data_IF_205200070230
#
_entry.id   IF_205200070230
#
_cell.length_a   1.000
_cell.length_b   1.000
_cell.length_c   1.000
_cell.angle_alpha   90.00
_cell.angle_beta   90.00
_cell.angle_gamma   90.00
#
_symmetry.space_group_name_H-M   'P 1'
#
loop_
_entity.id
_entity.type
_entity.pdbx_description
1 polymer ?
#
# COMPACT_ATOMS: atom_id res chain seq x y z
N UNK A 1 9.51 59.70 55.40
CA UNK A 1 9.30 60.13 53.46
C UNK A 1 9.70 58.66 53.28
N UNK A 2 8.90 58.11 51.89
CA UNK A 2 10.02 57.47 50.64
C UNK A 2 9.88 55.95 51.18
N UNK A 3 9.21 55.03 50.37
CA UNK A 3 8.34 55.12 49.09
C UNK A 3 7.84 53.06 49.34
N UNK A 4 6.87 52.74 49.11
CA UNK A 4 6.84 51.79 48.45
C UNK A 4 7.47 50.90 47.14
N UNK A 5 7.10 49.94 47.43
CA UNK A 5 7.67 49.63 45.65
C UNK A 5 9.25 48.22 45.48
N UNK A 6 8.14 47.16 45.78
CA UNK A 6 8.59 46.55 44.45
C UNK A 6 8.51 44.63 45.28
N UNK A 7 7.53 44.38 45.33
CA UNK A 7 6.44 43.53 45.30
C UNK A 7 5.93 43.09 43.65
N UNK A 8 6.58 42.10 43.04
CA UNK A 8 7.14 42.06 41.52
C UNK A 8 8.35 41.99 40.65
N UNK A 9 8.63 41.04 40.69
CA UNK A 9 9.26 40.28 39.36
C UNK A 9 9.40 38.70 39.83
N UNK A 10 8.13 37.83 39.98
CA UNK A 10 8.71 35.54 39.96
C UNK A 10 7.14 35.35 39.62
N UNK A 11 6.53 35.67 38.46
CA UNK A 11 5.45 35.62 37.98
C UNK A 11 5.38 36.31 36.28
N UNK A 12 6.47 35.43 35.49
CA UNK A 12 6.39 35.82 34.39
C UNK A 12 7.25 34.89 33.06
N UNK A 13 8.12 33.62 34.34
CA UNK A 13 8.82 32.87 33.65
C UNK A 13 8.09 31.32 32.91
N UNK A 14 6.68 31.11 33.44
CA UNK A 14 5.63 30.00 33.62
C UNK A 14 4.85 29.94 32.83
N UNK A 15 4.49 30.60 31.72
CA UNK A 15 3.14 30.17 31.07
C UNK A 15 3.43 30.09 29.38
N UNK A 16 5.03 29.28 28.84
CA UNK A 16 5.14 29.07 27.40
C UNK A 16 4.94 28.26 27.11
N UNK A 17 3.85 27.00 27.32
CA UNK A 17 3.25 25.83 27.12
C UNK A 17 3.14 25.84 25.30
N UNK A 18 4.33 25.01 24.75
CA UNK A 18 4.26 23.93 23.89
C UNK A 18 2.84 23.77 23.52
N UNK A 19 1.89 24.42 22.94
CA UNK A 19 1.28 23.69 21.42
C UNK A 19 1.69 24.09 20.28
N UNK A 20 2.42 23.66 19.64
CA UNK A 20 2.79 23.52 18.28
C UNK A 20 1.42 23.85 17.34
N UNK A 21 1.00 24.91 17.17
CA UNK A 21 -0.41 24.43 16.46
C UNK A 21 -0.69 24.23 15.32
N UNK A 22 -1.63 23.63 15.31
CA UNK A 22 -2.33 22.35 14.58
C UNK A 22 -1.70 22.69 13.02
N UNK A 23 -1.84 23.74 12.82
CA UNK A 23 -1.19 24.16 11.67
C UNK A 23 0.31 23.42 11.40
N UNK A 24 1.03 23.06 12.17
CA UNK A 24 2.52 22.55 12.11
C UNK A 24 2.25 21.85 12.22
N UNK A 25 1.48 21.04 12.41
CA UNK A 25 1.16 18.98 12.47
C UNK A 25 1.02 19.38 11.36
N UNK A 26 -0.09 19.59 10.50
CA UNK A 26 -0.82 19.28 9.29
C UNK A 26 0.52 19.75 8.66
N UNK A 27 0.84 20.43 8.52
CA UNK A 27 2.48 20.73 7.47
C UNK A 27 3.11 19.88 7.56
N UNK A 28 3.67 19.06 8.74
CA UNK A 28 4.31 17.85 8.48
C UNK A 28 4.03 16.59 7.67
N UNK A 29 2.49 16.03 8.62
CA UNK A 29 1.81 15.49 7.45
C UNK A 29 1.97 15.83 6.31
N UNK A 30 1.73 16.87 5.37
CA UNK A 30 1.67 17.10 4.31
C UNK A 30 3.12 16.78 3.72
N UNK A 31 4.24 17.28 4.02
CA UNK A 31 5.86 17.28 3.62
C UNK A 31 5.91 15.59 3.90
N UNK A 32 5.45 15.03 4.70
CA UNK A 32 5.88 13.03 4.57
C UNK A 32 4.92 12.62 3.77
N UNK A 33 3.50 13.03 3.73
CA UNK A 33 2.71 12.34 2.77
C UNK A 33 3.33 12.58 1.46
N UNK A 34 3.71 14.11 1.04
CA UNK A 34 4.91 14.00 -0.22
C UNK A 34 6.17 12.88 -0.57
N UNK A 35 6.45 12.90 0.29
CA UNK A 35 7.77 12.16 0.23
C UNK A 35 7.22 10.58 0.36
N UNK A 36 5.97 9.49 1.10
CA UNK A 36 5.10 8.96 1.16
C UNK A 36 4.98 8.61 -0.77
N UNK A 37 4.00 9.68 -1.29
CA UNK A 37 3.68 9.63 -2.94
C UNK A 37 5.04 9.67 -3.61
N UNK A 38 6.00 10.45 -3.77
CA UNK A 38 6.97 10.16 -4.35
C UNK A 38 8.36 8.94 -4.06
N UNK A 39 7.96 8.52 -3.36
CA UNK A 39 8.21 6.78 -2.99
C UNK A 39 7.56 6.36 -3.93
N UNK A 40 6.04 5.66 -3.26
CA UNK A 40 5.44 5.23 -4.47
C UNK A 40 5.57 5.29 -5.88
N UNK A 41 5.57 6.30 -6.79
CA UNK A 41 5.52 6.53 -7.54
C UNK A 41 7.24 6.58 -8.36
N UNK A 42 8.49 6.54 -7.44
CA UNK A 42 9.55 6.19 -7.89
C UNK A 42 10.03 4.62 -7.78
N UNK A 43 8.96 3.72 -7.22
CA UNK A 43 9.34 2.65 -6.95
C UNK A 43 8.54 1.98 -7.86
N UNK A 44 7.24 2.37 -8.07
CA UNK A 44 5.91 2.26 -9.61
C UNK A 44 7.24 1.88 -10.75
N UNK A 45 7.66 2.95 -10.75
CA UNK A 45 8.29 3.08 -12.20
C UNK A 45 9.37 2.41 -12.46
N UNK A 46 10.67 2.31 -11.04
CA UNK A 46 11.73 1.78 -11.15
C UNK A 46 11.39 0.05 -11.21
N UNK A 47 10.45 -0.86 -10.29
CA UNK A 47 10.03 -2.24 -9.83
C UNK A 47 9.57 -2.42 -11.54
N UNK A 48 8.51 -1.64 -12.31
CA UNK A 48 7.78 -1.62 -14.00
C UNK A 48 9.11 -2.39 -14.58
N UNK A 49 9.89 -1.68 -14.97
CA UNK A 49 11.09 -1.66 -15.47
C UNK A 49 11.99 -2.84 -15.30
N UNK A 50 12.21 -3.56 -14.09
CA UNK A 50 12.61 -4.53 -13.99
C UNK A 50 12.41 -5.65 -14.35
N UNK A 51 13.57 -6.43 -15.11
CA UNK A 51 12.88 -7.63 -15.83
C UNK A 51 12.68 -8.46 -14.51
N UNK A 52 11.26 -9.51 -14.76
CA UNK A 52 11.16 -10.28 -14.04
C UNK A 52 12.19 -11.84 -14.06
N UNK A 53 12.34 -11.95 -15.37
CA UNK A 53 13.66 -13.21 -15.50
C UNK A 53 14.99 -12.80 -15.54
N UNK A 54 15.81 -13.72 -14.49
CA UNK A 54 17.12 -13.32 -14.97
C UNK A 54 17.83 -14.15 -16.37
N UNK A 55 16.59 -14.37 -17.44
CA UNK A 55 16.85 -15.39 -18.32
C UNK A 55 17.32 -14.92 -19.80
N UNK A 56 18.37 -13.57 -20.16
CA UNK A 56 19.13 -12.81 -20.64
C UNK A 56 19.28 -13.75 -22.00
N UNK A 57 19.37 -15.05 -21.84
CA UNK A 57 19.68 -15.79 -23.31
C UNK A 57 18.62 -15.90 -24.16
N UNK A 58 17.67 -15.50 -23.36
CA UNK A 58 15.95 -16.14 -24.64
C UNK A 58 16.07 -14.87 -25.00
N UNK A 59 16.59 -14.12 -25.00
CA UNK A 59 16.32 -12.35 -25.83
C UNK A 59 15.29 -11.85 -25.01
N UNK A 60 14.17 -12.26 -24.78
CA UNK A 60 12.74 -12.09 -24.32
C UNK A 60 12.86 -11.13 -23.05
N UNK A 61 13.11 -9.87 -22.93
CA UNK A 61 12.96 -8.63 -22.16
C UNK A 61 11.12 -8.68 -21.69
N UNK A 62 10.78 -9.47 -20.21
CA UNK A 62 9.44 -9.76 -19.45
C UNK A 62 9.23 -8.40 -18.40
N UNK A 63 9.15 -7.15 -18.55
CA UNK A 63 8.74 -6.29 -17.29
C UNK A 63 7.60 -7.04 -16.38
N UNK A 64 8.22 -6.40 -15.33
CA UNK A 64 7.83 -7.47 -13.69
C UNK A 64 5.97 -6.83 -13.67
N UNK A 65 5.90 -5.38 -14.30
CA UNK A 65 4.66 -5.06 -14.51
C UNK A 65 4.08 -5.88 -15.57
N UNK A 66 3.91 -6.77 -16.22
CA UNK A 66 3.40 -7.69 -17.16
C UNK A 66 3.50 -9.05 -16.60
N UNK A 67 4.74 -9.42 -15.74
CA UNK A 67 5.15 -10.67 -15.14
C UNK A 67 3.36 -10.39 -13.85
N UNK A 68 3.61 -9.52 -13.25
CA UNK A 68 2.70 -10.15 -12.03
C UNK A 68 1.42 -10.06 -12.02
N UNK A 69 0.32 -9.37 -13.05
CA UNK A 69 -1.12 -9.48 -13.91
C UNK A 69 -1.13 -11.13 -14.03
N UNK A 70 -0.16 -11.61 -15.08
CA UNK A 70 0.13 -13.02 -15.53
C UNK A 70 0.12 -14.07 -14.50
N UNK A 71 0.65 -13.96 -13.37
CA UNK A 71 1.23 -14.71 -12.48
C UNK A 71 -0.19 -14.76 -11.72
N UNK A 72 -1.01 -13.61 -11.06
CA UNK A 72 -2.29 -13.87 -10.39
C UNK A 72 -3.29 -14.40 -11.60
N UNK A 73 -3.27 -14.08 -12.54
CA UNK A 73 -4.88 -15.01 -13.75
C UNK A 73 -3.83 -16.17 -13.60
N UNK A 74 -3.21 -16.72 -13.57
CA UNK A 74 -2.39 -18.23 -13.74
C UNK A 74 -3.08 -18.95 -12.49
N UNK A 75 -2.65 -17.88 -11.05
CA UNK A 75 -3.18 -18.66 -9.62
C UNK A 75 -4.68 -18.33 -9.84
N UNK A 76 -5.34 -17.96 -9.98
CA UNK A 76 -6.77 -17.66 -9.81
C UNK A 76 -7.69 -17.93 -10.78
N UNK A 77 -7.65 -18.22 -12.02
CA UNK A 77 -8.54 -18.35 -13.14
C UNK A 77 -8.11 -19.96 -13.65
N UNK A 78 -9.18 -20.66 -13.31
CA UNK A 78 -9.60 -22.19 -13.32
C UNK A 78 -9.62 -22.26 -15.01
N UNK A 79 -8.88 -23.54 -15.41
CA UNK A 79 -8.85 -23.47 -16.92
C UNK A 79 -10.13 -23.60 -17.83
N UNK A 80 -10.84 -24.41 -16.77
CA UNK A 80 -12.19 -25.35 -17.37
C UNK A 80 -13.47 -25.37 -15.80
N UNK A 81 -14.06 -25.18 -16.32
CA UNK A 81 -15.14 -25.29 -15.12
C UNK A 81 -16.37 -25.84 -16.14
N UNK A 82 -16.52 -26.96 -15.14
CA UNK A 82 -17.66 -28.12 -15.31
C UNK A 82 -18.81 -27.76 -14.94
N UNK A 83 -20.12 -27.29 -15.82
CA UNK A 83 -21.49 -27.11 -15.78
C UNK A 83 -22.70 -27.88 -16.16
N UNK A 84 -23.20 -28.49 -15.91
CA UNK A 84 -24.76 -29.20 -15.91
C UNK A 84 -23.36 -30.31 -16.88
N UNK A 85 -22.65 -31.07 -16.21
CA UNK A 85 -21.73 -32.14 -17.08
C UNK A 85 -21.80 -31.88 -18.36
N UNK A 86 -21.22 -30.38 -18.74
CA UNK A 86 -20.47 -30.12 -20.49
C UNK A 86 -19.32 -29.21 -19.30
N UNK A 87 -18.13 -29.34 -19.90
CA UNK A 87 -16.73 -28.57 -19.56
C UNK A 87 -16.99 -27.48 -20.11
N UNK A 88 -16.81 -25.64 -19.60
CA UNK A 88 -16.73 -24.88 -20.57
C UNK A 88 -15.04 -24.47 -20.54
N UNK A 89 -14.52 -23.92 -21.41
CA UNK A 89 -13.57 -23.06 -21.25
C UNK A 89 -13.49 -21.71 -21.08
N UNK A 90 -12.68 -21.39 -19.85
CA UNK A 90 -12.67 -20.06 -19.33
C UNK A 90 -11.12 -18.87 -20.49
N UNK A 91 -12.16 -17.78 -20.72
CA UNK A 91 -11.19 -17.20 -21.69
C UNK A 91 -11.06 -15.90 -21.26
N UNK A 92 -9.90 -15.29 -20.90
CA UNK A 92 -10.27 -13.93 -20.86
C UNK A 92 -10.64 -13.05 -22.27
N UNK A 93 -11.73 -11.80 -21.84
CA UNK A 93 -11.92 -11.12 -23.12
C UNK A 93 -11.66 -9.47 -23.08
N UNK A 94 -10.60 -9.06 -23.94
CA UNK A 94 -10.88 -7.51 -22.84
C UNK A 94 -12.27 -6.58 -23.88
N UNK A 95 -12.62 -5.67 -22.69
CA UNK A 95 -13.77 -5.34 -22.95
C UNK A 95 -13.69 -4.07 -24.09
N UNK A 96 -12.64 -3.68 -23.35
CA UNK A 96 -11.52 -2.24 -24.20
C UNK A 96 -10.47 -2.32 -24.83
N UNK A 97 -10.06 -1.52 -26.11
CA UNK A 97 -8.39 -1.40 -26.32
C UNK A 97 -7.54 -1.04 -25.52
N UNK A 98 -8.22 0.08 -24.28
CA UNK A 98 -6.91 0.54 -23.28
C UNK A 98 -6.58 -0.07 -22.31
N UNK A 99 -7.20 -1.91 -21.95
CA UNK A 99 -7.74 -2.77 -20.85
C UNK A 99 -6.40 -2.83 -20.56
N UNK A 100 -5.89 -3.32 -21.43
CA UNK A 100 -4.14 -3.80 -21.34
C UNK A 100 -3.05 -2.94 -20.92
N UNK A 101 -3.60 -1.40 -21.69
CA UNK A 101 -2.56 -0.51 -20.60
C UNK A 101 -2.84 -0.26 -19.25
N UNK A 102 -4.12 -0.18 -18.72
CA UNK A 102 -4.93 -0.09 -17.43
C UNK A 102 -4.53 -1.21 -16.58
N UNK A 103 -4.17 -2.14 -17.05
CA UNK A 103 -3.91 -3.53 -16.54
C UNK A 103 -2.19 -3.40 -15.71
N UNK A 104 -1.62 -2.51 -17.12
CA UNK A 104 -0.10 -2.60 -16.52
C UNK A 104 -0.09 -1.73 -15.85
N UNK A 105 -0.62 -0.78 -16.28
CA UNK A 105 -0.18 0.87 -15.29
C UNK A 105 -0.76 0.94 -13.53
N UNK A 106 -1.96 -0.41 -13.58
CA UNK A 106 -2.32 -0.53 -12.13
C UNK A 106 -1.21 -1.73 -11.77
N UNK A 107 -0.65 -2.23 -11.90
CA UNK A 107 0.56 -3.34 -11.92
C UNK A 107 1.46 -2.93 -10.93
N UNK A 108 1.80 -1.69 -11.80
CA UNK A 108 3.32 -1.04 -11.54
C UNK A 108 2.86 -0.12 -10.68
N UNK A 109 1.84 0.28 -10.33
CA UNK A 109 1.08 1.45 -8.75
C UNK A 109 1.16 0.10 -7.98
N UNK A 110 0.96 -0.94 -8.20
CA UNK A 110 0.42 -1.91 -6.94
C UNK A 110 1.74 -2.53 -6.26
N UNK A 111 2.69 -2.84 -7.50
CA UNK A 111 4.51 -3.68 -7.22
C UNK A 111 4.97 -1.82 -6.26
N UNK A 112 5.01 -1.01 -6.81
CA UNK A 112 5.44 0.30 -6.41
C UNK A 112 4.90 -0.13 -5.10
N UNK A 113 3.15 0.24 -4.86
CA UNK A 113 2.85 0.54 -3.08
C UNK A 113 2.93 -0.69 -2.51
N UNK A 114 3.57 -1.83 -2.95
CA UNK A 114 3.76 -3.39 -2.00
C UNK A 114 5.66 -2.67 -1.45
N UNK A 115 6.33 -2.17 -2.40
CA UNK A 115 7.92 -2.00 -2.57
C UNK A 115 7.91 -0.73 -1.56
N UNK A 116 6.93 0.24 -1.76
CA UNK A 116 6.94 1.27 -0.69
C UNK A 116 6.66 0.94 0.72
N UNK A 117 5.77 0.40 0.82
CA UNK A 117 5.52 -0.07 2.35
C UNK A 117 6.18 0.02 3.16
N UNK A 118 7.38 -0.72 3.42
CA UNK A 118 8.50 -0.23 4.53
C UNK A 118 8.66 1.38 4.57
N UNK A 119 9.07 2.03 3.55
CA UNK A 119 8.60 3.40 3.72
C UNK A 119 7.74 4.03 4.10
N UNK A 120 6.77 3.89 3.88
CA UNK A 120 5.06 3.95 4.04
C UNK A 120 5.14 4.13 5.92
N UNK A 121 5.48 3.17 6.18
CA UNK A 121 5.52 2.56 7.59
C UNK A 121 6.19 3.30 8.56
N UNK A 122 7.81 3.84 7.99
CA UNK A 122 8.60 4.41 8.54
C UNK A 122 7.92 6.21 8.80
N UNK A 123 7.93 6.57 7.64
CA UNK A 123 7.19 7.75 7.46
C UNK A 123 6.22 8.24 7.97
N UNK A 124 4.95 7.04 8.28
CA UNK A 124 3.70 7.23 9.52
C UNK A 124 4.11 6.86 10.83
N UNK A 125 5.65 6.19 11.62
CA UNK A 125 5.96 5.89 12.56
C UNK A 125 6.81 7.42 12.91
N UNK A 126 7.42 7.89 12.30
CA UNK A 126 8.19 9.47 12.47
C UNK A 126 6.80 10.08 12.79
N UNK A 127 5.87 10.66 12.04
CA UNK A 127 4.48 11.41 12.55
C UNK A 127 3.86 10.94 13.67
N UNK A 128 4.04 9.62 14.10
CA UNK A 128 3.18 9.39 15.56
C UNK A 128 3.93 9.84 16.70
N UNK A 129 5.61 9.52 16.23
CA UNK A 129 6.67 10.06 17.15
C UNK A 129 6.57 10.76 18.63
N UNK A 130 6.39 12.06 17.36
CA UNK A 130 6.62 13.40 18.27
C UNK A 130 5.12 13.60 19.19
N UNK A 131 3.81 13.09 18.84
CA UNK A 131 2.70 12.96 19.96
C UNK A 131 2.61 11.86 20.90
N UNK A 132 3.65 11.15 21.17
CA UNK A 132 4.08 9.80 22.43
C UNK A 132 4.85 9.92 22.89
N UNK A 133 4.51 9.29 24.21
CA UNK A 133 4.95 9.77 25.41
C UNK A 133 6.02 8.40 25.41
N UNK A 134 7.15 8.70 25.99
CA UNK A 134 8.39 8.05 25.80
C UNK A 134 8.59 6.38 26.06
N UNK A 135 7.62 5.79 26.86
CA UNK A 135 7.58 4.32 27.57
C UNK A 135 6.51 3.83 26.38
N UNK A 136 5.51 4.69 25.38
CA UNK A 136 4.53 4.36 24.25
C UNK A 136 5.58 3.74 22.83
N UNK A 137 6.82 4.92 22.90
CA UNK A 137 7.01 4.61 21.33
C UNK A 137 8.14 3.26 21.11
N UNK A 138 8.64 2.53 22.05
CA UNK A 138 8.45 1.06 21.99
C UNK A 138 7.92 -0.10 21.78
N UNK A 139 6.65 0.11 21.59
CA UNK A 139 5.33 -0.62 21.66
C UNK A 139 4.86 -0.37 20.08
N UNK A 140 4.70 1.16 19.67
CA UNK A 140 4.25 1.79 18.39
C UNK A 140 5.35 1.70 17.46
N UNK A 141 6.55 1.21 17.63
CA UNK A 141 7.94 1.12 16.27
C UNK A 141 7.59 -0.39 16.50
N UNK A 142 7.28 -1.31 17.17
CA UNK A 142 6.90 -2.72 16.69
C UNK A 142 5.98 -2.87 16.03
N UNK A 143 4.60 -2.33 16.12
CA UNK A 143 3.43 -2.58 15.57
C UNK A 143 3.56 -2.17 14.33
N UNK A 144 4.60 -0.81 13.79
CA UNK A 144 4.58 -0.37 12.63
C UNK A 144 5.18 -1.17 11.80
N UNK A 145 6.49 -1.99 12.62
CA UNK A 145 7.30 -3.20 11.67
C UNK A 145 5.83 -4.31 12.10
N UNK A 146 5.37 -4.76 12.77
CA UNK A 146 4.37 -5.69 12.38
C UNK A 146 3.31 -5.52 11.45
N UNK A 147 3.39 -3.77 11.22
CA UNK A 147 1.85 -3.98 10.04
C UNK A 147 3.16 -3.47 8.34
N UNK A 148 3.83 -3.51 8.67
CA UNK A 148 4.35 -3.67 6.49
C UNK A 148 4.35 -5.54 6.72
N UNK A 149 4.86 -6.14 7.82
CA UNK A 149 4.57 -7.58 7.58
C UNK A 149 2.75 -8.21 7.60
N UNK A 150 2.02 -7.54 8.54
CA UNK A 150 0.72 -7.56 8.09
C UNK A 150 0.21 -7.52 6.91
N UNK A 151 0.94 -6.18 6.68
CA UNK A 151 0.05 -5.73 4.72
C UNK A 151 1.06 -6.80 3.93
N UNK A 152 1.91 -6.82 3.92
CA UNK A 152 2.56 -8.27 3.04
C UNK A 152 1.60 -9.53 2.91
N UNK A 153 0.97 -10.17 4.11
CA UNK A 153 0.88 -10.85 4.40
C UNK A 153 -1.04 -10.77 3.70
N UNK A 154 -1.39 -9.82 4.06
CA UNK A 154 -3.08 -9.34 3.48
C UNK A 154 -2.79 -9.59 2.04
N UNK A 155 -1.50 -8.87 1.17
CA UNK A 155 -1.50 -8.98 -0.05
C UNK A 155 -1.06 -10.57 -0.55
N UNK A 156 -0.67 -11.45 0.10
CA UNK A 156 -0.58 -12.57 -0.23
C UNK A 156 -1.88 -13.28 -0.13
N UNK A 157 -2.77 -13.16 1.10
CA UNK A 157 -4.20 -13.52 1.30
C UNK A 157 -4.79 -13.57 0.24
N UNK A 158 -4.91 -11.98 0.01
CA UNK A 158 -5.84 -11.87 -0.86
C UNK A 158 -5.29 -12.46 -2.50
N UNK A 159 -4.54 -12.62 -2.69
CA UNK A 159 -4.07 -12.52 -3.79
C UNK A 159 -4.55 -14.55 -4.21
N UNK A 160 -4.11 -15.27 -3.07
CA UNK A 160 -4.08 -16.79 -2.71
C UNK A 160 -5.14 -17.12 -2.41
N UNK A 161 -5.90 -17.00 -1.46
CA UNK A 161 -7.47 -17.20 -1.36
C UNK A 161 -8.15 -16.84 -1.51
N UNK A 162 -8.11 -15.57 -1.22
CA UNK A 162 -10.07 -14.79 -1.47
C UNK A 162 -10.18 -14.15 -2.73
N UNK A 163 -9.65 -14.18 -3.65
CA UNK A 163 -9.30 -14.12 -5.13
C UNK A 163 -9.98 -15.67 -5.78
N UNK A 164 -9.13 -16.19 -5.35
CA UNK A 164 -9.52 -17.62 -6.40
C UNK A 164 -11.28 -18.23 -5.44
N UNK A 165 -11.00 -18.73 -4.40
CA UNK A 165 -12.77 -18.74 -3.60
C UNK A 165 -14.15 -17.53 -4.34
N UNK A 166 -13.42 -16.60 -4.01
CA UNK A 166 -14.98 -15.46 -4.70
C UNK A 166 -14.85 -15.94 -6.17
N UNK A 167 -14.01 -16.28 -7.11
CA UNK A 167 -13.97 -16.70 -8.39
C UNK A 167 -14.94 -18.02 -8.50
N UNK A 168 -14.40 -18.91 -7.80
CA UNK A 168 -14.95 -20.25 -7.56
C UNK A 168 -16.66 -20.14 -7.41
N UNK A 169 -16.91 -19.35 -6.07
CA UNK A 169 -18.05 -18.73 -5.88
C UNK A 169 -18.89 -18.21 -6.80
N UNK A 170 -18.67 -17.24 -7.66
CA UNK A 170 -19.13 -16.54 -8.79
C UNK A 170 -19.35 -17.44 -9.96
N UNK A 171 -18.16 -17.99 -10.43
CA UNK A 171 -18.36 -18.87 -11.33
C UNK A 171 -19.74 -20.03 -11.26
N UNK A 172 -19.44 -20.21 -10.00
CA UNK A 172 -20.99 -21.59 -9.57
C UNK A 172 -21.96 -20.82 -9.69
N UNK A 173 -22.12 -19.69 -9.20
CA UNK A 173 -23.58 -19.00 -9.28
C UNK A 173 -23.95 -18.72 -11.04
N UNK A 174 -23.01 -18.17 -11.54
CA UNK A 174 -23.41 -18.34 -12.83
C UNK A 174 -24.14 -19.02 -13.85
N UNK A 175 -24.03 -19.79 -13.59
CA UNK A 175 -25.28 -21.16 -14.39
C UNK A 175 -26.69 -20.52 -13.70
N UNK A 176 -26.97 -19.97 -12.89
CA UNK A 176 -28.19 -19.54 -12.37
C UNK A 176 -29.14 -18.12 -13.14
N UNK A 177 -28.07 -17.46 -13.22
CA UNK A 177 -28.42 -15.94 -13.88
C UNK A 177 -28.14 -15.92 -15.42
N UNK A 178 -27.78 -16.73 -16.18
CA UNK A 178 -28.25 -17.25 -17.74
C UNK A 178 -28.73 -18.49 -17.91
N UNK A 179 -29.91 -17.81 -18.50
CA UNK A 179 -30.95 -18.99 -18.92
C UNK A 179 -30.13 -20.31 -20.20
#
# INVERSE_FOLDING_TARGET
>A
MSNAGKAGNGASEDVEGYEAPLWEHVVELGVRLRRMLYAVLILSIVLSVLPANWDFESGVYVPLASYFPSLIIQTVLPKQVGLFGRTYDVVIMPESPFESLQIILLSALLLGLIGASPIIAREVWAYLEPALYPHEKKMIKKLVFVSVGLFLFGVWLGVYIVTPWTLKITLSIYPFFVP
#
